data_IF_090066100317
#
_entry.id   IF_090066100317
#
_cell.length_a   1.000
_cell.length_b   1.000
_cell.length_c   1.000
_cell.angle_alpha   90.00
_cell.angle_beta   90.00
_cell.angle_gamma   90.00
#
_symmetry.space_group_name_H-M   'P 1'
#
loop_
_entity.id
_entity.type
_entity.pdbx_description
1 polymer ?
#
# COMPACT_ATOMS: atom_id res chain seq x y z
N UNK A 1 -13.57 -7.28 24.34
CA UNK A 1 -13.11 -5.97 24.21
C UNK A 1 -12.61 -5.82 22.92
N UNK A 2 -13.77 -5.67 22.02
CA UNK A 2 -13.47 -4.95 20.46
C UNK A 2 -13.71 -3.51 20.55
N UNK A 3 -12.70 -2.08 20.88
CA UNK A 3 -12.61 -1.07 20.90
C UNK A 3 -12.16 -0.47 19.77
N UNK A 4 -12.67 0.50 18.85
CA UNK A 4 -11.67 1.58 18.29
C UNK A 4 -11.16 0.81 16.69
N UNK A 5 -12.14 0.53 15.88
CA UNK A 5 -11.50 0.37 14.38
C UNK A 5 -12.70 0.82 13.58
N UNK A 6 -13.82 1.16 14.34
CA UNK A 6 -15.37 2.07 13.07
C UNK A 6 -14.74 3.16 12.75
N UNK A 7 -13.58 3.96 12.48
CA UNK A 7 -13.33 4.95 12.57
C UNK A 7 -12.16 5.31 12.04
N UNK A 8 -11.48 4.35 11.91
CA UNK A 8 -10.05 4.36 11.29
C UNK A 8 -9.22 4.42 9.99
N UNK A 9 -10.31 3.19 9.72
CA UNK A 9 -10.64 2.57 8.68
C UNK A 9 -11.39 3.19 7.15
N UNK A 10 -11.01 4.46 6.61
CA UNK A 10 -11.40 4.56 5.05
C UNK A 10 -10.85 3.91 4.40
N UNK A 11 -11.51 3.14 3.74
CA UNK A 11 -11.39 1.94 2.96
C UNK A 11 -10.09 2.74 1.64
N UNK A 12 -10.44 4.06 1.53
CA UNK A 12 -9.55 4.59 0.63
C UNK A 12 -8.42 5.09 1.11
N UNK A 13 -7.77 5.31 2.30
CA UNK A 13 -6.72 5.22 2.77
C UNK A 13 -6.01 4.02 3.33
N UNK A 14 -7.03 2.87 3.84
CA UNK A 14 -6.97 1.45 3.90
C UNK A 14 -6.27 0.89 2.68
N UNK A 15 -6.52 0.88 1.33
CA UNK A 15 -6.21 0.23 0.23
C UNK A 15 -4.29 0.55 0.18
N UNK A 16 -4.11 2.04 0.25
CA UNK A 16 -2.68 2.34 0.04
C UNK A 16 -1.88 2.07 1.25
N UNK A 17 -2.07 2.02 2.33
CA UNK A 17 -1.56 1.70 4.00
C UNK A 17 -1.22 0.14 3.50
N UNK A 18 -2.44 -1.09 3.09
CA UNK A 18 -2.38 -1.68 3.36
C UNK A 18 -1.06 -2.33 1.83
N UNK A 19 -1.11 -1.39 0.98
CA UNK A 19 -0.28 -1.94 0.29
C UNK A 19 1.33 -1.42 0.56
N UNK A 20 1.51 -0.45 1.38
CA UNK A 20 2.69 0.13 1.82
C UNK A 20 3.10 -0.90 2.75
N UNK A 21 2.39 -1.77 3.41
CA UNK A 21 3.05 -2.96 4.46
C UNK A 21 2.71 -3.79 3.48
N UNK A 22 2.30 -4.07 2.37
CA UNK A 22 2.80 -5.18 1.58
C UNK A 22 4.42 -4.99 1.25
N UNK A 23 4.40 -4.06 0.67
CA UNK A 23 5.61 -3.74 0.00
C UNK A 23 6.79 -3.83 0.87
N UNK A 24 6.56 -3.16 2.10
CA UNK A 24 7.47 -3.21 3.27
C UNK A 24 7.87 -4.83 4.10
N UNK A 25 6.66 -5.77 3.68
CA UNK A 25 7.21 -7.48 4.18
C UNK A 25 7.92 -7.70 3.04
N UNK A 26 7.40 -8.11 1.62
CA UNK A 26 8.20 -8.04 0.37
C UNK A 26 9.48 -7.73 0.80
N UNK A 27 9.88 -6.36 1.19
CA UNK A 27 11.51 -6.07 1.33
C UNK A 27 11.94 -6.58 2.10
N UNK A 28 11.36 -6.88 3.37
CA UNK A 28 12.30 -7.80 4.46
C UNK A 28 12.25 -9.05 4.50
N UNK A 29 11.57 -9.58 2.82
CA UNK A 29 12.03 -10.72 2.66
C UNK A 29 12.84 -10.83 1.33
N UNK A 30 13.96 -9.44 1.23
CA UNK A 30 14.50 -9.71 -0.12
C UNK A 30 14.42 -8.79 -1.33
N UNK A 31 12.83 -8.92 -1.55
CA UNK A 31 12.09 -8.32 -2.72
C UNK A 31 12.00 -6.75 -2.77
N UNK A 32 12.33 -6.42 -4.01
CA UNK A 32 12.27 -4.45 -4.08
C UNK A 32 11.13 -4.79 -5.26
N UNK A 33 10.11 -4.05 -4.57
CA UNK A 33 9.04 -3.48 -5.35
C UNK A 33 9.06 -2.47 -6.01
N UNK A 34 8.58 -2.44 -7.55
CA UNK A 34 8.88 -1.44 -8.64
C UNK A 34 7.81 -0.42 -8.83
N UNK A 35 7.81 -0.02 -9.20
CA UNK A 35 6.31 1.19 -9.93
C UNK A 35 5.58 0.22 -10.62
N UNK A 36 6.26 -0.58 -11.38
CA UNK A 36 4.81 -1.10 -12.15
C UNK A 36 3.94 -2.51 -11.65
N UNK A 37 4.69 -3.25 -10.72
CA UNK A 37 3.96 -3.87 -9.45
C UNK A 37 3.13 -2.58 -8.59
N UNK A 38 3.57 -1.92 -8.73
CA UNK A 38 2.02 -0.90 -7.27
C UNK A 38 0.92 -0.40 -8.66
N UNK A 39 1.23 0.06 -9.70
CA UNK A 39 0.11 -0.20 -10.87
C UNK A 39 -0.81 -1.64 -11.65
N UNK A 40 0.10 -3.18 -11.00
CA UNK A 40 -0.16 -3.66 -10.73
C UNK A 40 -1.45 -3.91 -10.44
N UNK A 41 -0.74 -3.96 -9.02
CA UNK A 41 -1.82 -3.91 -7.51
C UNK A 41 -2.98 -2.38 -7.98
N UNK A 42 -2.50 -2.15 -8.69
CA UNK A 42 -3.98 -0.62 -8.68
C UNK A 42 -5.14 -1.32 -8.93
N UNK A 43 -4.89 -2.18 -10.75
CA UNK A 43 -5.68 -2.53 -11.21
C UNK A 43 -6.45 -3.60 -10.99
N UNK A 44 -5.57 -4.68 -9.63
CA UNK A 44 -6.68 -5.85 -8.77
C UNK A 44 -7.17 -5.13 -7.91
N UNK A 45 -6.83 -4.25 -7.30
CA UNK A 45 -7.81 -3.55 -6.36
C UNK A 45 -9.28 -2.83 -6.75
N UNK A 46 -8.83 -2.57 -8.26
CA UNK A 46 -10.33 -1.96 -8.84
C UNK A 46 -9.80 -0.42 -8.60
N UNK A 47 -9.13 0.23 -8.03
CA UNK A 47 -8.75 1.58 -7.95
C UNK A 47 -7.62 2.32 -8.10
N UNK A 48 -7.99 3.70 -8.72
CA UNK A 48 -7.01 4.65 -9.11
C UNK A 48 -6.28 5.11 -8.07
N UNK A 49 -5.19 4.97 -7.68
CA UNK A 49 -4.23 5.72 -7.06
C UNK A 49 -3.39 6.86 -7.13
N UNK A 50 -3.08 7.74 -6.34
CA UNK A 50 -2.56 9.43 -6.37
C UNK A 50 -1.31 8.96 -6.57
N UNK A 51 -0.48 10.01 -7.64
CA UNK A 51 0.72 9.91 -7.39
C UNK A 51 1.53 9.62 -6.35
N UNK A 52 1.08 10.26 -5.26
CA UNK A 52 1.42 10.66 -3.95
C UNK A 52 1.62 9.04 -3.07
N UNK A 53 0.38 9.25 -3.51
CA UNK A 53 0.22 6.91 -2.70
C UNK A 53 1.07 6.35 -3.02
N UNK A 54 1.22 6.45 -4.52
CA UNK A 54 2.83 5.38 -5.62
C UNK A 54 3.58 6.10 -4.73
N UNK A 55 4.10 6.82 -4.88
CA UNK A 55 5.47 7.37 -3.71
C UNK A 55 5.40 6.69 -2.55
N UNK A 56 4.26 6.78 -1.80
CA UNK A 56 4.37 6.67 -0.28
C UNK A 56 4.52 4.99 -0.04
N UNK A 57 3.93 4.27 -0.88
CA UNK A 57 4.13 2.90 -1.00
C UNK A 57 5.35 2.54 -1.56
N UNK A 58 5.92 3.00 -2.64
CA UNK A 58 7.36 2.75 -2.70
C UNK A 58 8.60 2.99 -1.91
N UNK A 59 7.89 4.60 -1.22
CA UNK A 59 9.18 5.27 0.35
C UNK A 59 9.46 3.42 0.91
N UNK A 60 8.34 2.56 0.83
CA UNK A 60 8.30 1.41 2.14
C UNK A 60 9.60 0.36 1.87
N UNK A 61 9.70 0.48 -0.02
CA UNK A 61 11.25 0.14 0.04
C UNK A 61 12.47 0.38 0.80
N UNK A 62 12.30 1.68 1.29
CA UNK A 62 13.53 2.23 1.69
C UNK A 62 14.63 2.76 0.65
N UNK A 63 13.91 3.93 -0.11
CA UNK A 63 14.61 4.92 -0.90
C UNK A 63 14.47 5.64 -0.94
#
# INVERSE_FOLDING_TARGET
MGAKLEGLYDPKTGDAGLAAFTVRTLRKQGHVTTREEVLEMQQDIGREWTEAEIEHILAANNI
#
